data_IF_195935587553
#
_entry.id   IF_195935587553
#
_cell.length_a   1.000
_cell.length_b   1.000
_cell.length_c   1.000
_cell.angle_alpha   90.00
_cell.angle_beta   90.00
_cell.angle_gamma   90.00
#
_symmetry.space_group_name_H-M   'P 1'
#
loop_
_entity.id
_entity.type
_entity.pdbx_description
1 polymer ?
#
# COMPACT_ATOMS: atom_id res chain seq x y z
N UNK A 1 -2.85 -7.21 -3.12
CA UNK A 1 -1.61 -7.11 -3.05
C UNK A 1 -1.88 -5.63 -2.30
N UNK A 2 -1.43 -5.03 -1.29
CA UNK A 2 -1.27 -3.81 -0.99
C UNK A 2 0.19 -2.98 -1.39
N UNK A 3 -0.27 -2.00 -2.40
CA UNK A 3 0.93 -1.69 -2.79
C UNK A 3 2.06 -0.38 -2.17
N UNK A 4 1.65 -0.52 -0.85
CA UNK A 4 2.24 0.41 -0.06
C UNK A 4 2.31 0.22 1.23
N UNK A 5 3.23 1.13 2.29
CA UNK A 5 3.27 0.25 3.66
C UNK A 5 2.25 1.32 4.14
N UNK A 6 1.49 0.08 5.28
CA UNK A 6 0.72 0.28 5.84
C UNK A 6 0.78 1.02 7.28
N UNK A 7 0.01 2.11 7.71
CA UNK A 7 -0.39 2.90 8.20
C UNK A 7 -1.29 1.90 9.51
N UNK A 8 -1.90 1.74 9.19
CA UNK A 8 -3.10 0.99 10.68
C UNK A 8 -4.25 0.34 9.92
N UNK A 9 -4.68 -0.92 10.61
CA UNK A 9 -6.11 -1.23 10.16
C UNK A 9 -6.82 -0.33 11.06
N UNK A 10 -8.02 0.07 9.63
CA UNK A 10 -9.85 0.37 10.50
C UNK A 10 -10.58 -0.52 10.80
N UNK A 11 -10.67 -1.61 10.02
CA UNK A 11 -11.56 -2.87 10.14
C UNK A 11 -10.85 -4.26 9.82
N UNK A 12 -11.20 -5.16 10.44
CA UNK A 12 -11.68 -6.58 10.01
C UNK A 12 -13.08 -7.14 9.78
N UNK A 13 -13.72 -7.35 8.64
CA UNK A 13 -14.91 -7.89 8.92
C UNK A 13 -15.02 -9.34 7.95
N UNK A 14 -15.96 -10.30 8.14
CA UNK A 14 -16.30 -11.30 7.44
C UNK A 14 -17.31 -11.63 7.42
N UNK A 15 -18.41 -12.40 5.83
CA UNK A 15 -19.41 -12.60 6.27
C UNK A 15 -19.31 -14.07 6.76
N UNK A 16 -20.31 -14.60 7.88
CA UNK A 16 -20.60 -15.31 8.32
C UNK A 16 -21.42 -16.62 7.67
N UNK A 17 -21.39 -18.14 8.08
CA UNK A 17 -22.28 -18.46 7.51
C UNK A 17 -23.46 -18.24 6.95
N UNK A 18 -24.41 -17.43 8.05
CA UNK A 18 -25.68 -17.16 7.50
C UNK A 18 -25.71 -16.01 6.73
N UNK A 19 -24.40 -15.55 5.80
CA UNK A 19 -24.25 -14.17 4.72
C UNK A 19 -24.17 -12.77 5.29
N UNK A 20 -24.17 -13.11 6.48
CA UNK A 20 -24.57 -11.58 7.50
C UNK A 20 -22.59 -11.01 7.41
N UNK A 21 -22.21 -9.89 7.44
CA UNK A 21 -21.16 -9.06 7.30
C UNK A 21 -21.06 -8.87 9.12
N UNK A 22 -19.99 -9.65 9.80
CA UNK A 22 -19.50 -9.42 11.08
C UNK A 22 -18.27 -8.43 11.20
N UNK A 23 -18.39 -7.97 12.09
CA UNK A 23 -16.78 -7.26 12.28
C UNK A 23 -15.88 -7.81 13.42
N UNK A 24 -14.66 -8.47 13.26
CA UNK A 24 -13.60 -9.12 14.46
C UNK A 24 -13.27 -8.03 15.06
N UNK A 25 -13.41 -8.09 16.20
CA UNK A 25 -12.88 -7.03 17.85
C UNK A 25 -11.57 -7.03 17.45
N UNK A 26 -11.03 -5.99 17.55
CA UNK A 26 -9.55 -5.08 17.81
C UNK A 26 -8.68 -6.20 18.54
N UNK A 27 -9.57 -6.82 19.37
CA UNK A 27 -8.63 -7.48 20.93
C UNK A 27 -8.55 -8.84 19.94
N UNK A 28 -9.10 -9.40 19.14
CA UNK A 28 -8.68 -10.97 18.68
C UNK A 28 -8.32 -10.92 17.61
N UNK A 29 -7.59 -9.74 17.21
CA UNK A 29 -6.48 -10.40 16.25
C UNK A 29 -5.36 -9.14 16.72
N UNK A 30 -3.94 -9.48 15.96
CA UNK A 30 -2.63 -8.60 16.45
C UNK A 30 -2.65 -8.18 14.85
N UNK A 31 -1.77 -7.08 14.40
CA UNK A 31 -1.28 -6.35 13.51
C UNK A 31 0.12 -6.16 13.56
N UNK A 32 0.84 -7.15 12.90
CA UNK A 32 2.00 -6.69 12.77
C UNK A 32 2.49 -6.03 11.29
N UNK A 33 2.60 -4.66 11.52
CA UNK A 33 3.05 -3.43 10.31
C UNK A 33 4.94 -3.50 10.08
N UNK A 34 4.99 -4.22 11.24
CA UNK A 34 6.87 -3.71 10.94
C UNK A 34 7.10 -4.95 9.50
N UNK A 35 6.24 -6.57 9.68
CA UNK A 35 7.01 -7.31 8.44
C UNK A 35 6.42 -6.47 7.00
N UNK A 36 7.04 -6.98 5.86
CA UNK A 36 6.58 -6.00 4.64
C UNK A 36 6.66 -8.12 3.34
N UNK A 37 5.40 -7.85 3.19
CA UNK A 37 4.11 -7.42 3.37
C UNK A 37 3.48 -7.16 4.82
N UNK A 38 2.94 -6.53 5.26
CA UNK A 38 2.03 -6.31 6.66
C UNK A 38 1.21 -7.99 6.80
N UNK A 39 1.28 -8.12 8.38
CA UNK A 39 0.04 -9.28 8.40
C UNK A 39 -0.30 -9.00 9.65
N UNK A 40 -1.67 -9.64 9.44
CA UNK A 40 -3.15 -9.35 10.61
C UNK A 40 -3.07 -11.23 10.56
N UNK A 41 -2.55 -11.39 12.18
CA UNK A 41 -3.10 -12.77 13.22
C UNK A 41 -4.20 -12.60 13.89
N UNK A 42 -4.52 -14.15 14.33
CA UNK A 42 -5.42 -13.97 15.38
C UNK A 42 -4.24 -13.95 16.77
N UNK A 43 -5.00 -13.05 17.77
CA UNK A 43 -4.63 -12.83 19.26
C UNK A 43 -4.11 -13.88 20.13
N UNK A 44 -2.97 -14.06 20.98
CA UNK A 44 -3.00 -15.27 21.44
C UNK A 44 -4.29 -15.95 21.93
N UNK A 45 -4.36 -17.34 22.09
CA UNK A 45 -5.48 -18.11 22.30
C UNK A 45 -6.42 -18.12 21.43
N UNK A 46 -6.45 -17.13 20.36
CA UNK A 46 -8.03 -16.97 19.52
C UNK A 46 -7.43 -17.57 18.31
N UNK A 47 -8.72 -17.92 17.45
CA UNK A 47 -9.09 -18.53 16.26
C UNK A 47 -9.56 -17.75 15.39
N UNK A 48 -9.25 -17.74 13.89
CA UNK A 48 -10.27 -16.96 12.98
C UNK A 48 -12.00 -17.74 12.98
N UNK A 49 -12.66 -16.81 13.24
CA UNK A 49 -14.17 -17.07 13.27
C UNK A 49 -14.35 -17.66 11.73
N UNK A 50 -15.17 -18.57 11.68
CA UNK A 50 -15.81 -19.36 10.21
C UNK A 50 -16.50 -18.56 9.50
N UNK A 51 -15.65 -18.18 8.26
CA UNK A 51 -16.40 -17.62 7.18
C UNK A 51 -16.92 -18.03 5.86
N UNK A 52 -17.79 -17.75 5.57
CA UNK A 52 -18.29 -18.08 4.40
C UNK A 52 -17.69 -18.73 3.42
N UNK A 53 -17.75 -19.63 2.39
CA UNK A 53 -16.68 -20.06 1.41
C UNK A 53 -17.03 -19.59 0.04
N UNK A 54 -16.65 -18.49 0.12
CA UNK A 54 -17.03 -17.55 -1.52
C UNK A 54 -15.76 -16.37 -1.47
N UNK A 55 -15.61 -16.04 -2.68
CA UNK A 55 -14.65 -14.77 -3.03
C UNK A 55 -15.25 -13.38 -2.03
N UNK A 56 -14.82 -12.58 -1.07
CA UNK A 56 -15.02 -11.44 -1.02
C UNK A 56 -15.62 -11.49 0.43
N UNK A 57 -15.41 -12.98 0.70
CA UNK A 57 -15.51 -13.42 2.48
C UNK A 57 -15.11 -12.68 3.38
N UNK A 58 -14.08 -12.17 3.18
CA UNK A 58 -12.94 -10.98 4.30
C UNK A 58 -12.40 -9.85 3.64
N UNK A 59 -13.14 -8.84 4.54
CA UNK A 59 -12.26 -7.44 3.45
C UNK A 59 -11.77 -6.74 4.73
N UNK A 60 -10.93 -6.54 4.47
CA UNK A 60 -9.58 -5.58 5.10
C UNK A 60 -9.47 -4.16 5.02
N UNK A 61 -10.13 -3.11 5.40
CA UNK A 61 -10.32 -1.68 5.52
C UNK A 61 -8.82 -1.41 6.02
N UNK A 62 -7.78 -0.30 5.77
CA UNK A 62 -6.65 -0.12 6.67
C UNK A 62 -6.52 1.13 5.73
N UNK A 63 -5.02 1.85 6.12
CA UNK A 63 -4.78 3.44 6.26
C UNK A 63 -3.65 2.22 5.25
N UNK A 64 -3.23 3.38 3.88
CA UNK A 64 -1.89 3.05 3.13
C UNK A 64 -1.26 4.27 3.11
N UNK A 65 0.05 4.35 3.43
CA UNK A 65 0.73 5.15 3.49
C UNK A 65 1.83 5.37 4.40
N UNK A 66 3.21 6.61 4.09
CA UNK A 66 4.00 6.86 5.05
C UNK A 66 3.93 7.99 5.99
N UNK A 67 3.84 8.21 7.18
CA UNK A 67 3.65 9.26 7.84
C UNK A 67 4.52 10.25 7.56
N UNK A 68 6.06 9.81 7.48
CA UNK A 68 7.36 10.59 6.90
C UNK A 68 7.52 10.05 5.22
N UNK A 69 7.53 10.97 4.40
CA UNK A 69 7.92 10.76 3.21
C UNK A 69 10.01 10.77 2.85
N UNK A 70 10.10 9.77 2.80
CA UNK A 70 11.67 9.87 2.48
C UNK A 70 12.33 11.18 1.80
N UNK A 71 13.42 11.80 1.87
CA UNK A 71 13.49 12.73 1.20
C UNK A 71 14.22 12.23 -0.17
N UNK A 72 14.71 11.35 -0.74
CA UNK A 72 15.13 10.70 -2.04
C UNK A 72 14.13 11.14 -2.72
N UNK A 73 12.94 10.28 -1.91
CA UNK A 73 11.03 10.33 -2.62
C UNK A 73 10.74 11.69 -3.29
N UNK A 74 10.84 13.03 -1.84
CA UNK A 74 10.29 14.47 -2.47
C UNK A 74 11.48 14.58 -3.09
N UNK A 75 13.11 14.67 -3.30
CA UNK A 75 13.86 14.85 -4.49
C UNK A 75 13.18 14.77 -5.70
N UNK A 76 12.94 12.98 -5.95
CA UNK A 76 12.44 12.70 -7.18
C UNK A 76 11.25 13.30 -7.98
N UNK A 77 10.28 13.30 -6.54
CA UNK A 77 9.17 14.42 -7.20
C UNK A 77 9.05 15.76 -7.44
N UNK A 78 10.28 16.41 -6.59
CA UNK A 78 10.58 17.81 -7.11
C UNK A 78 11.16 18.04 -8.30
N UNK A 79 12.06 16.68 -8.78
CA UNK A 79 12.87 16.78 -9.59
C UNK A 79 11.59 16.45 -11.19
N UNK A 80 11.13 15.96 -11.14
CA UNK A 80 10.03 15.19 -11.93
C UNK A 80 8.80 16.98 -11.86
N UNK A 81 8.83 16.95 -11.65
CA UNK A 81 7.77 18.31 -11.18
C UNK A 81 8.33 19.71 -11.71
N UNK A 82 9.28 19.51 -11.64
CA UNK A 82 10.77 20.52 -12.74
C UNK A 82 10.79 20.63 -13.77
N UNK A 83 11.04 19.44 -14.06
CA UNK A 83 11.26 18.99 -15.19
C UNK A 83 9.69 19.37 -16.69
N UNK A 84 8.44 18.24 -16.06
CA UNK A 84 7.70 18.64 -16.68
C UNK A 84 7.10 20.45 -16.75
N UNK A 85 7.47 21.28 -15.43
CA UNK A 85 7.05 22.36 -15.47
C UNK A 85 8.11 23.15 -16.40
N UNK A 86 9.02 23.17 -16.97
CA UNK A 86 10.09 23.54 -17.76
C UNK A 86 9.68 22.88 -19.28
N UNK A 87 9.24 21.91 -19.52
CA UNK A 87 8.88 21.34 -20.58
C UNK A 87 6.87 20.82 -20.83
N UNK A 88 6.14 21.89 -20.95
CA UNK A 88 4.82 21.99 -20.81
C UNK A 88 4.49 22.11 -22.66
N UNK A 89 5.62 21.77 -23.72
CA UNK A 89 4.60 21.38 -24.62
C UNK A 89 4.45 19.83 -24.93
N UNK A 90 3.22 19.80 -25.61
CA UNK A 90 2.58 18.41 -25.42
C UNK A 90 3.61 17.53 -26.52
N UNK A 91 4.22 17.97 -27.37
CA UNK A 91 5.29 17.15 -28.43
C UNK A 91 6.78 17.98 -28.42
N UNK A 92 7.62 16.98 -27.61
CA UNK A 92 9.24 17.35 -28.53
C UNK A 92 9.05 16.75 -30.02
N UNK A 93 9.47 17.96 -30.65
CA UNK A 93 9.41 17.84 -32.53
C UNK A 93 10.94 16.16 -32.46
N UNK A 94 11.21 16.33 -31.33
CA UNK A 94 12.40 14.88 -31.63
C UNK A 94 11.83 14.12 -30.06
N UNK A 95 10.88 13.23 -29.92
CA UNK A 95 11.17 12.41 -28.38
C UNK A 95 10.98 12.63 -27.73
N UNK A 96 10.38 11.41 -26.53
CA UNK A 96 10.39 11.72 -24.90
C UNK A 96 11.52 12.33 -24.71
N UNK A 97 11.28 13.46 -23.92
CA UNK A 97 12.50 14.40 -23.04
C UNK A 97 12.84 13.05 -22.16
N UNK A 98 13.87 12.77 -22.37
CA UNK A 98 15.02 11.97 -21.31
C UNK A 98 14.54 12.25 -19.72
N UNK A 99 13.84 11.31 -18.77
CA UNK A 99 13.87 11.88 -17.36
C UNK A 99 15.23 12.19 -16.94
N UNK A 100 15.35 13.21 -16.30
CA UNK A 100 15.98 13.91 -15.09
C UNK A 100 17.30 12.57 -14.51
N UNK A 101 18.50 12.73 -15.02
CA UNK A 101 19.31 12.22 -14.20
C UNK A 101 19.20 12.19 -12.91
N UNK A 102 19.63 10.78 -12.29
CA UNK A 102 19.29 10.58 -10.94
C UNK A 102 17.46 10.30 -10.44
N UNK A 103 16.78 10.49 -11.24
CA UNK A 103 14.87 10.29 -10.68
C UNK A 103 15.06 8.74 -10.76
N UNK A 104 15.58 7.48 -11.47
CA UNK A 104 15.31 6.31 -11.35
C UNK A 104 16.11 6.16 -10.37
N UNK A 105 17.24 6.65 -9.71
CA UNK A 105 18.62 5.81 -8.76
C UNK A 105 17.55 6.34 -7.67
N UNK A 106 16.93 7.49 -7.27
CA UNK A 106 16.46 7.59 -5.94
C UNK A 106 15.07 6.80 -6.09
N UNK A 107 14.18 6.31 -6.59
CA UNK A 107 13.23 5.48 -6.78
C UNK A 107 13.39 3.95 -6.85
N UNK A 108 14.54 3.80 -7.50
CA UNK A 108 15.07 2.20 -7.60
C UNK A 108 15.05 1.65 -6.14
N UNK A 109 15.65 2.34 -4.59
CA UNK A 109 14.93 1.83 -3.60
C UNK A 109 13.69 1.55 -2.75
N UNK A 110 12.96 1.94 -3.54
CA UNK A 110 11.59 2.14 -3.23
C UNK A 110 10.87 1.15 -3.35
N UNK A 111 11.29 0.38 -4.98
CA UNK A 111 10.70 0.09 -5.93
C UNK A 111 10.45 -2.06 -5.10
N UNK A 112 9.16 -2.27 -4.93
CA UNK A 112 8.84 -3.59 -4.68
C UNK A 112 9.59 -4.27 -6.22
N UNK A 113 10.27 -5.01 -5.67
CA UNK A 113 10.33 -6.27 -6.59
C UNK A 113 9.41 -7.67 -6.70
N UNK A 114 9.01 -8.37 -7.22
CA UNK A 114 7.87 -9.13 -6.80
C UNK A 114 8.86 -10.38 -6.89
N UNK A 115 8.87 -11.10 -5.64
CA UNK A 115 9.56 -12.29 -5.96
C UNK A 115 8.60 -13.69 -6.46
#
# INVERSE_FOLDING_TARGET
MSSGPVASITSLTYLDAGGARQTVAGSDYLVDLTCRPARIVPAWGKSWPATREQPGSVLITYVAGAATVPADLTAAMTLLVAHWFANREAVADSGLAPLPIGVEALLGPHRRHAL
#
